data_IF_114085403093
#
_entry.id   IF_114085403093
#
_cell.length_a   1.000
_cell.length_b   1.000
_cell.length_c   1.000
_cell.angle_alpha   90.00
_cell.angle_beta   90.00
_cell.angle_gamma   90.00
#
_symmetry.space_group_name_H-M   'P 1'
#
loop_
_entity.id
_entity.type
_entity.pdbx_description
1 polymer ?
#
# COMPACT_ATOMS: atom_id res chain seq x y z
N UNK A 1 -5.51 10.45 8.77
CA UNK A 1 -5.31 9.16 8.71
C UNK A 1 -5.51 8.90 10.31
N UNK A 2 -4.73 9.26 11.08
CA UNK A 2 -4.94 9.13 12.54
C UNK A 2 -6.26 9.33 12.76
N UNK A 3 -7.11 10.38 12.51
CA UNK A 3 -8.42 10.96 12.96
C UNK A 3 -9.60 9.55 12.24
N UNK A 4 -9.12 9.11 11.18
CA UNK A 4 -10.10 8.13 10.71
C UNK A 4 -9.53 6.99 10.69
N UNK A 5 -8.83 6.38 10.80
CA UNK A 5 -8.53 4.82 10.89
C UNK A 5 -7.40 4.96 12.30
N UNK A 6 -7.82 5.70 13.80
CA UNK A 6 -6.74 5.53 14.46
C UNK A 6 -5.79 5.38 14.84
N UNK A 7 -4.80 5.69 15.61
CA UNK A 7 -3.59 5.80 16.21
C UNK A 7 -3.46 4.26 15.76
N UNK A 8 -3.87 3.47 16.01
CA UNK A 8 -3.57 1.71 16.22
C UNK A 8 -3.38 1.24 14.91
N UNK A 9 -4.14 2.15 13.85
CA UNK A 9 -3.80 1.41 12.32
C UNK A 9 -2.83 2.31 11.57
N UNK A 10 -2.72 3.53 12.31
CA UNK A 10 -1.77 3.80 11.12
C UNK A 10 -0.68 3.45 12.25
N UNK A 11 -0.21 3.57 12.95
CA UNK A 11 1.26 2.90 13.65
C UNK A 11 1.80 1.61 12.88
N UNK A 12 0.77 0.67 12.48
CA UNK A 12 1.56 -0.82 11.64
C UNK A 12 1.58 -0.17 10.29
N UNK A 13 1.54 1.13 9.96
CA UNK A 13 1.98 1.32 8.39
C UNK A 13 3.30 1.92 8.37
N UNK A 14 3.68 2.17 7.05
CA UNK A 14 4.44 2.72 6.45
C UNK A 14 4.19 3.65 6.19
N UNK A 15 5.23 4.87 6.51
CA UNK A 15 5.14 6.23 5.33
C UNK A 15 4.91 6.35 4.31
N UNK A 16 3.88 7.39 3.73
CA UNK A 16 3.00 7.37 2.85
C UNK A 16 3.94 8.42 2.15
N UNK A 17 4.83 7.76 0.76
CA UNK A 17 4.99 8.88 -0.51
C UNK A 17 6.78 9.09 0.13
N UNK A 18 7.19 9.35 -1.07
CA UNK A 18 8.65 9.14 -1.27
C UNK A 18 9.52 7.69 -1.44
N UNK A 19 10.78 8.17 -1.64
CA UNK A 19 11.27 6.95 -1.92
C UNK A 19 12.34 6.21 -0.75
N UNK A 20 11.99 5.13 -0.99
CA UNK A 20 13.04 3.89 -0.24
C UNK A 20 14.42 3.61 -0.80
N UNK A 21 15.14 3.03 -0.12
CA UNK A 21 17.23 3.05 -0.21
C UNK A 21 17.22 2.20 -1.60
N UNK A 22 15.79 1.78 -2.21
CA UNK A 22 15.90 0.64 -3.50
C UNK A 22 14.82 1.30 -4.58
N UNK A 23 14.94 2.79 -4.23
CA UNK A 23 14.14 3.68 -5.37
C UNK A 23 12.60 3.45 -5.19
N UNK A 24 12.04 2.67 -4.53
CA UNK A 24 10.89 2.60 -4.73
C UNK A 24 9.45 3.15 -3.64
N UNK A 25 8.12 3.50 -3.97
CA UNK A 25 7.59 4.43 -3.38
C UNK A 25 6.98 3.74 -1.97
N UNK A 26 7.24 4.34 -1.37
CA UNK A 26 6.75 4.06 0.47
C UNK A 26 6.09 4.08 0.63
N UNK A 27 5.23 2.73 1.18
CA UNK A 27 3.78 2.34 1.41
C UNK A 27 2.53 2.55 0.65
N UNK A 28 3.01 2.69 -0.78
CA UNK A 28 2.23 2.79 -2.06
C UNK A 28 1.99 1.89 -3.22
N UNK A 29 0.79 1.42 -3.47
CA UNK A 29 0.71 0.29 -4.50
C UNK A 29 1.35 -0.96 -4.23
N UNK A 30 1.66 -1.17 -2.56
CA UNK A 30 2.44 -2.88 -1.62
C UNK A 30 1.98 -2.55 -0.60
N UNK A 31 1.94 -3.82 0.17
CA UNK A 31 1.37 -4.19 1.23
C UNK A 31 1.31 -2.46 2.28
N UNK A 32 0.84 -2.22 3.08
CA UNK A 32 0.77 -1.09 4.27
C UNK A 32 1.58 -1.29 4.99
N UNK A 33 1.62 -2.91 5.89
CA UNK A 33 1.99 -3.51 6.90
C UNK A 33 0.77 -3.31 8.31
N UNK A 34 -0.51 -2.68 7.59
CA UNK A 34 -1.39 -3.31 8.11
C UNK A 34 -2.37 -4.20 7.12
N UNK A 35 -3.07 -5.56 7.93
CA UNK A 35 -3.87 -6.32 6.90
C UNK A 35 -5.12 -4.96 6.54
N UNK A 36 -5.60 -5.13 5.48
CA UNK A 36 -6.89 -5.25 4.65
C UNK A 36 -6.75 -3.33 4.00
N UNK A 37 -5.61 -2.45 4.38
CA UNK A 37 -5.27 -1.46 4.49
C UNK A 37 -4.21 -1.18 3.05
N UNK A 38 -4.21 -0.69 2.07
CA UNK A 38 -3.51 -0.26 1.12
C UNK A 38 -3.84 1.46 0.56
N UNK A 39 -2.70 2.09 0.36
CA UNK A 39 -1.90 3.15 -0.55
C UNK A 39 -1.77 3.30 -2.17
N UNK A 40 -2.69 4.04 -2.27
CA UNK A 40 -2.03 4.98 -3.60
C UNK A 40 -2.16 6.24 -3.50
N UNK A 41 -1.52 6.77 -3.52
CA UNK A 41 -0.64 8.06 -3.56
C UNK A 41 0.24 8.31 -4.87
N UNK A 42 0.42 9.99 -5.08
CA UNK A 42 0.91 10.37 -6.21
C UNK A 42 0.22 10.82 -7.34
N UNK A 43 0.36 11.10 -8.44
CA UNK A 43 -0.97 11.67 -9.50
C UNK A 43 -1.15 10.71 -10.42
N UNK A 44 -1.85 11.33 -11.27
CA UNK A 44 -2.65 10.30 -12.21
C UNK A 44 -1.48 9.44 -13.15
N UNK A 45 -0.36 9.69 -13.33
CA UNK A 45 0.75 8.25 -14.11
C UNK A 45 0.71 7.41 -12.88
N UNK A 46 0.89 7.51 -11.63
CA UNK A 46 1.35 6.97 -10.60
C UNK A 46 0.08 5.49 -10.33
N UNK A 47 -1.08 6.91 -10.27
CA UNK A 47 -2.69 5.92 -10.01
C UNK A 47 -2.57 4.57 -11.17
N UNK A 48 -2.44 5.28 -12.53
CA UNK A 48 -2.54 4.29 -13.47
C UNK A 48 -1.84 3.26 -13.89
N UNK A 49 -0.44 3.39 -13.75
CA UNK A 49 0.52 2.21 -13.59
C UNK A 49 0.63 1.68 -12.50
N UNK A 50 0.41 1.65 -11.15
CA UNK A 50 0.59 0.74 -10.33
C UNK A 50 -1.04 0.31 -9.91
N UNK A 51 -1.76 0.79 -10.21
CA UNK A 51 -3.05 0.31 -9.42
C UNK A 51 -3.28 -1.42 -9.62
N UNK A 52 -2.69 -1.63 -11.56
CA UNK A 52 -2.87 -2.74 -11.88
C UNK A 52 -2.15 -3.60 -10.68
N UNK A 53 -0.79 -3.47 -10.85
CA UNK A 53 0.01 -4.02 -10.02
C UNK A 53 -0.53 -4.30 -8.56
N UNK A 54 -1.18 -3.54 -7.88
CA UNK A 54 -1.61 -3.49 -6.35
C UNK A 54 -2.69 -4.37 -6.48
N UNK A 55 -3.88 -4.44 -7.56
CA UNK A 55 -4.88 -5.82 -7.56
C UNK A 55 -4.23 -6.68 -7.88
N UNK A 56 -3.62 -7.63 -8.66
CA UNK A 56 -2.87 -8.24 -9.11
C UNK A 56 -2.22 -8.89 -7.16
N UNK A 57 -1.85 -8.14 -6.43
CA UNK A 57 -1.24 -8.74 -5.63
C UNK A 57 -2.22 -8.95 -4.29
N UNK A 58 -3.42 -8.25 -4.45
CA UNK A 58 -4.67 -8.11 -3.81
C UNK A 58 -5.14 -9.54 -3.66
N UNK A 59 -5.58 -9.82 -5.49
CA UNK A 59 -6.31 -10.95 -5.44
C UNK A 59 -5.30 -11.94 -5.48
N UNK A 60 -3.70 -12.22 -5.29
CA UNK A 60 -3.41 -13.33 -4.80
C UNK A 60 -3.07 -13.44 -3.60
N UNK A 61 -3.41 -12.38 -2.46
CA UNK A 61 -3.56 -12.42 -1.58
C UNK A 61 -5.15 -13.34 -0.96
N UNK A 62 -6.26 -13.02 -1.56
CA UNK A 62 -7.39 -13.73 -1.46
C UNK A 62 -7.48 -14.69 -1.74
N UNK A 63 -6.85 -15.26 -2.99
CA UNK A 63 -6.51 -16.38 -3.66
C UNK A 63 -5.65 -17.48 -2.35
N UNK A 64 -5.28 -16.61 -1.40
CA UNK A 64 -3.96 -17.72 -0.84
C UNK A 64 -2.62 -18.14 -1.81
N UNK A 65 -2.31 -17.26 -2.26
CA UNK A 65 -1.01 -17.48 -3.38
C UNK A 65 0.17 -16.81 -2.52
N UNK A 66 -0.36 -15.77 -1.61
CA UNK A 66 0.89 -14.99 -1.07
C UNK A 66 0.33 -15.11 0.44
N UNK A 67 1.18 -14.83 1.73
CA UNK A 67 0.80 -14.27 3.21
C UNK A 67 -0.35 -12.99 3.17
N UNK A 68 -1.44 -13.09 3.31
CA UNK A 68 -2.02 -11.90 4.21
C UNK A 68 -1.03 -10.88 4.89
#
# INVERSE_FOLDING_TARGET
>A
MRETFSDNVIDHTEDVWGLDDEGEFRGCYRPSGQPGLWFGAGDFWNSRFLSKLLAIQIKARELGLIPA
#
